data_IF_456771405930
#
_entry.id   IF_456771405930
#
_cell.length_a   1.000
_cell.length_b   1.000
_cell.length_c   1.000
_cell.angle_alpha   90.00
_cell.angle_beta   90.00
_cell.angle_gamma   90.00
#
_symmetry.space_group_name_H-M   'P 1'
#
loop_
_entity.id
_entity.type
_entity.pdbx_description
1 polymer ?
#
# COMPACT_ATOMS: atom_id res chain seq x y z
N UNK A 1 -25.41 -8.64 -25.49
CA UNK A 1 -24.82 -8.57 -25.35
C UNK A 1 -23.54 -8.09 -25.90
N UNK A 2 -23.11 -6.72 -25.96
CA UNK A 2 -22.27 -6.29 -26.82
C UNK A 2 -21.53 -5.08 -26.55
N UNK A 3 -22.22 -3.86 -26.25
CA UNK A 3 -21.68 -2.68 -25.58
C UNK A 3 -21.27 -2.59 -24.16
N UNK A 4 -22.39 -2.79 -23.68
CA UNK A 4 -22.24 -2.84 -22.07
C UNK A 4 -21.33 -3.29 -21.86
N UNK A 5 -21.32 -4.70 -21.93
CA UNK A 5 -19.87 -5.76 -21.60
C UNK A 5 -18.24 -5.18 -21.73
N UNK A 6 -18.53 -4.45 -23.23
CA UNK A 6 -17.11 -3.79 -23.27
C UNK A 6 -16.81 -2.56 -22.80
N UNK A 7 -17.70 -1.75 -22.39
CA UNK A 7 -17.76 -0.55 -21.56
C UNK A 7 -17.36 -0.98 -20.00
N UNK A 8 -17.96 -1.82 -19.34
CA UNK A 8 -17.53 -2.43 -18.45
C UNK A 8 -16.00 -2.76 -18.46
N UNK A 9 -15.98 -3.68 -19.18
CA UNK A 9 -14.28 -4.43 -19.48
C UNK A 9 -13.32 -3.21 -18.90
N UNK A 10 -13.59 -2.09 -19.98
CA UNK A 10 -12.54 -1.07 -20.11
C UNK A 10 -12.95 -0.86 -18.73
N UNK A 11 -13.76 0.00 -18.25
CA UNK A 11 -13.69 0.51 -17.03
C UNK A 11 -13.11 -0.19 -16.01
N UNK A 12 -13.39 -1.10 -15.85
CA UNK A 12 -13.03 -1.97 -14.75
C UNK A 12 -11.35 -2.41 -14.68
N UNK A 13 -10.89 -2.66 -16.07
CA UNK A 13 -9.36 -2.77 -16.52
C UNK A 13 -8.71 -1.71 -16.28
N UNK A 14 -9.58 -0.41 -16.20
CA UNK A 14 -8.59 0.80 -16.05
C UNK A 14 -8.17 1.01 -14.65
N UNK A 15 -9.56 0.92 -13.86
CA UNK A 15 -9.50 0.84 -12.59
C UNK A 15 -8.28 0.11 -12.10
N UNK A 16 -8.23 -1.28 -12.62
CA UNK A 16 -7.65 -2.47 -12.06
C UNK A 16 -6.35 -1.93 -12.17
N UNK A 17 -5.82 -1.65 -13.42
CA UNK A 17 -4.38 -1.07 -13.78
C UNK A 17 -3.82 0.24 -12.69
N UNK A 18 -4.78 1.17 -12.06
CA UNK A 18 -4.51 2.26 -11.53
C UNK A 18 -4.12 2.01 -10.27
N UNK A 19 -5.06 0.78 -9.90
CA UNK A 19 -5.04 0.51 -8.36
C UNK A 19 -4.05 -0.33 -8.27
N UNK A 20 -3.30 -1.23 -8.89
CA UNK A 20 -2.22 -1.57 -9.13
C UNK A 20 -0.62 -1.01 -9.02
N UNK A 21 -0.72 0.53 -10.09
CA UNK A 21 0.14 1.15 -9.89
C UNK A 21 0.14 1.97 -8.27
N UNK A 22 -0.64 2.45 -7.99
CA UNK A 22 -1.19 2.86 -7.01
C UNK A 22 -0.44 1.79 -5.72
N UNK A 23 -0.76 0.03 -5.98
CA UNK A 23 -0.03 -0.32 -5.09
C UNK A 23 1.56 -0.39 -5.02
N UNK A 24 2.33 -0.87 -6.36
CA UNK A 24 3.37 -0.32 -6.41
C UNK A 24 4.39 1.32 -5.88
N UNK A 25 3.01 2.27 -5.80
CA UNK A 25 3.94 3.43 -5.33
C UNK A 25 4.19 3.62 -4.08
N UNK A 26 3.04 2.61 -3.69
CA UNK A 26 2.89 3.02 -1.61
C UNK A 26 4.45 1.81 -1.48
N UNK A 27 4.40 0.54 -2.60
CA UNK A 27 5.48 -0.22 -1.82
C UNK A 27 7.05 0.67 -1.70
N UNK A 28 7.12 1.14 -2.76
CA UNK A 28 8.17 2.05 -3.36
C UNK A 28 8.65 2.96 -2.51
N UNK A 29 7.41 3.85 -2.34
CA UNK A 29 7.58 4.85 -0.74
C UNK A 29 7.98 4.22 0.29
N UNK A 30 6.86 3.26 1.00
CA UNK A 30 7.17 2.54 2.10
C UNK A 30 8.89 1.48 2.13
N UNK A 31 9.33 1.12 0.89
CA UNK A 31 10.70 1.00 0.65
C UNK A 31 12.08 2.02 0.86
N UNK A 32 11.91 3.27 0.66
CA UNK A 32 12.38 4.42 0.36
C UNK A 32 12.78 4.58 1.90
N UNK A 33 11.36 5.25 2.39
CA UNK A 33 11.36 5.35 3.82
C UNK A 33 11.31 4.65 4.97
N UNK A 34 11.73 3.90 4.67
CA UNK A 34 11.61 2.84 6.15
C UNK A 34 13.16 2.82 6.44
N UNK A 35 14.47 3.02 5.80
CA UNK A 35 15.35 3.81 6.13
C UNK A 35 15.70 4.96 6.82
N UNK A 36 14.56 5.62 7.07
CA UNK A 36 14.53 7.32 7.64
C UNK A 36 13.73 7.04 9.19
N UNK A 37 13.52 5.93 9.16
CA UNK A 37 12.58 5.39 10.14
C UNK A 37 13.53 5.12 11.55
N UNK A 38 13.75 5.35 12.99
CA UNK A 38 14.16 4.37 13.82
C UNK A 38 14.05 3.01 13.90
N UNK A 39 15.10 2.55 14.35
CA UNK A 39 14.67 0.79 14.22
C UNK A 39 13.32 0.15 15.14
N UNK A 40 13.23 -0.96 14.96
CA UNK A 40 12.13 -1.24 15.21
C UNK A 40 10.38 0.02 15.08
N UNK A 41 10.71 0.68 13.64
CA UNK A 41 9.41 1.07 13.45
C UNK A 41 9.03 1.16 12.14
N UNK A 42 7.85 1.33 11.57
CA UNK A 42 7.62 1.38 10.29
C UNK A 42 6.99 2.50 9.62
N UNK A 43 7.60 2.62 8.31
CA UNK A 43 6.52 3.73 7.49
C UNK A 43 5.19 3.98 7.89
N UNK A 44 4.49 5.23 8.76
CA UNK A 44 2.59 5.63 8.90
C UNK A 44 2.65 5.59 7.72
N UNK A 45 0.88 5.23 7.32
CA UNK A 45 -0.07 5.85 6.51
C UNK A 45 0.05 7.22 6.11
N UNK A 46 0.32 7.88 7.29
CA UNK A 46 -0.03 9.88 7.06
C UNK A 46 1.20 9.87 6.54
N UNK A 47 2.58 9.57 6.62
CA UNK A 47 4.10 9.42 6.24
C UNK A 47 3.51 9.32 4.15
N UNK A 48 3.22 7.80 3.89
CA UNK A 48 3.17 7.60 2.46
C UNK A 48 2.08 8.96 2.01
N UNK A 49 1.16 8.97 2.38
CA UNK A 49 -0.27 10.12 1.95
C UNK A 49 1.03 11.64 1.45
N UNK A 50 1.85 11.98 2.21
CA UNK A 50 2.56 13.23 2.08
C UNK A 50 3.91 12.90 0.41
N UNK A 51 3.91 11.60 0.22
CA UNK A 51 4.67 11.43 -1.31
C UNK A 51 4.02 10.80 -2.33
N UNK A 52 2.61 10.43 -2.19
CA UNK A 52 1.93 10.43 -3.40
C UNK A 52 1.46 11.65 -4.36
N UNK A 53 1.22 11.31 -5.51
CA UNK A 53 1.15 11.90 -6.46
C UNK A 53 0.13 12.86 -6.04
N UNK A 54 -1.16 11.92 -5.69
CA UNK A 54 -2.68 12.37 -5.34
C UNK A 54 -3.32 11.78 -3.75
N UNK A 55 -3.87 13.04 -4.03
CA UNK A 55 -4.40 12.95 -2.10
C UNK A 55 -5.41 11.62 -2.12
N UNK A 56 -4.93 11.15 -0.97
CA UNK A 56 -5.61 9.50 -0.75
C UNK A 56 -5.85 9.85 0.56
N UNK A 57 -7.26 9.96 1.18
CA UNK A 57 -7.94 9.87 2.74
C UNK A 57 -6.93 8.65 3.31
N UNK A 58 -6.24 9.03 4.65
CA UNK A 58 -5.78 8.42 5.04
C UNK A 58 -6.16 7.03 6.15
N UNK A 59 -7.54 7.08 5.99
CA UNK A 59 -8.22 5.78 6.18
C UNK A 59 -8.78 4.83 5.42
N UNK A 60 -8.34 5.30 3.78
CA UNK A 60 -8.19 4.43 2.40
C UNK A 60 -7.01 4.21 2.67
N UNK A 61 -5.91 4.94 2.85
CA UNK A 61 -4.29 4.25 2.67
C UNK A 61 -4.53 3.57 3.88
N UNK A 62 -4.75 3.50 4.86
CA UNK A 62 -4.23 2.47 5.81
C UNK A 62 -5.00 1.27 5.27
N UNK A 63 -6.23 1.27 5.00
CA UNK A 63 -7.10 0.29 4.58
C UNK A 63 -5.81 -0.67 3.39
N UNK A 64 -5.55 0.21 2.04
CA UNK A 64 -4.54 -0.60 1.24
C UNK A 64 -3.09 -1.11 2.02
N UNK A 65 -2.56 0.07 2.90
CA UNK A 65 -1.18 -0.39 3.52
C UNK A 65 -2.05 -2.10 4.33
N UNK A 66 -2.94 -2.16 5.10
CA UNK A 66 -3.34 -3.15 5.98
C UNK A 66 -3.73 -4.45 4.77
N UNK A 67 -4.05 -4.55 3.50
CA UNK A 67 -4.43 -5.33 2.69
C UNK A 67 -2.90 -5.95 2.21
N UNK A 68 -2.19 -5.23 1.86
CA UNK A 68 -0.33 -4.90 1.35
C UNK A 68 -0.07 -5.82 1.84
N UNK A 69 -0.44 -5.78 3.51
CA UNK A 69 0.23 -6.38 4.80
C UNK A 69 -0.05 -7.75 5.00
N UNK A 70 -1.47 -8.10 4.70
CA UNK A 70 -2.22 -9.43 4.40
C UNK A 70 -1.77 -10.26 3.40
N UNK A 71 -1.11 -9.47 2.54
CA UNK A 71 -0.93 -10.20 1.39
C UNK A 71 0.89 -10.80 1.44
N UNK A 72 1.13 -10.30 2.52
CA UNK A 72 2.56 -10.37 2.44
C UNK A 72 3.72 -9.66 2.02
N UNK A 73 3.52 -8.91 1.22
CA UNK A 73 4.02 -8.10 0.37
C UNK A 73 4.69 -6.56 1.62
N UNK A 74 3.59 -6.29 2.52
CA UNK A 74 4.28 -5.31 3.78
C UNK A 74 4.21 -5.91 5.35
N UNK A 75 5.02 -5.57 5.91
CA UNK A 75 4.55 -6.20 7.43
C UNK A 75 4.51 -5.14 7.88
N UNK A 76 3.66 -5.64 8.84
CA UNK A 76 3.04 -4.91 10.45
C UNK A 76 3.43 -4.68 11.35
N UNK A 77 3.66 -3.05 11.55
CA UNK A 77 5.08 -3.12 12.81
C UNK A 77 4.22 -2.00 13.69
N UNK A 78 4.59 -3.00 15.04
CA UNK A 78 3.44 -2.29 16.34
C UNK A 78 2.40 -2.96 17.00
N UNK A 79 2.70 -2.64 18.31
CA UNK A 79 1.61 -3.53 19.15
C UNK A 79 0.25 -3.78 18.86
N UNK A 80 -0.78 -4.54 19.69
CA UNK A 80 -2.13 -4.08 19.13
C UNK A 80 -2.96 -2.94 19.86
N UNK A 81 -3.52 -2.13 19.00
CA UNK A 81 -4.36 -0.95 19.74
C UNK A 81 -3.28 -0.08 19.34
N UNK A 82 -1.97 0.37 19.00
CA UNK A 82 -1.37 1.55 18.66
C UNK A 82 -1.46 2.13 17.51
N UNK A 83 -0.86 3.25 16.91
CA UNK A 83 -0.87 3.74 15.77
C UNK A 83 0.55 2.42 14.90
N UNK A 84 0.26 1.95 13.98
CA UNK A 84 0.52 0.47 12.98
C UNK A 84 1.47 1.50 11.96
N UNK A 85 2.38 1.50 11.81
CA UNK A 85 3.49 1.86 11.12
C UNK A 85 3.72 0.18 9.74
N UNK A 86 4.06 0.52 8.88
CA UNK A 86 4.67 -0.40 7.47
C UNK A 86 5.94 -0.60 7.51
N UNK A 87 6.95 -1.69 6.92
CA UNK A 87 7.60 -1.73 6.60
C UNK A 87 7.75 -3.27 5.27
N UNK A 88 9.06 -3.08 4.41
CA UNK A 88 9.18 -4.08 3.44
C UNK A 88 9.70 -5.12 4.31
N UNK A 89 9.01 -6.80 4.23
CA UNK A 89 9.65 -7.64 5.12
C UNK A 89 11.34 -7.89 4.61
N UNK A 90 12.07 -8.13 5.43
CA UNK A 90 13.30 -8.93 5.44
C UNK A 90 13.45 -10.06 4.22
N UNK A 91 14.02 -10.41 3.62
CA UNK A 91 14.17 -11.75 2.38
C UNK A 91 14.14 -12.79 3.66
N UNK A 92 14.52 -12.67 4.45
CA UNK A 92 14.70 -14.02 5.08
C UNK A 92 12.90 -15.27 5.58
N UNK A 93 12.21 -14.20 5.06
CA UNK A 93 10.84 -15.00 4.99
C UNK A 93 10.09 -15.75 3.47
N UNK A 94 11.18 -15.64 2.45
CA UNK A 94 10.80 -16.51 0.78
C UNK A 94 11.37 -17.66 1.64
N UNK A 95 10.67 -18.69 2.38
CA UNK A 95 11.58 -20.28 2.73
C UNK A 95 10.02 -20.90 1.48
#
# INVERSE_FOLDING_TARGET
>A
MRDVDQLILRHVGEKLISKVALYVAIVHIVQRRQRDVRDGRGVLPVAVQSWLNEYRAEQTLRREMSYLARQGVLERVGGKGCRRGYRIPKAENFC
#
